data_IF_769628396685
#
_entry.id   IF_769628396685
#
_cell.length_a   1.000
_cell.length_b   1.000
_cell.length_c   1.000
_cell.angle_alpha   90.00
_cell.angle_beta   90.00
_cell.angle_gamma   90.00
#
_symmetry.space_group_name_H-M   'P 1'
#
loop_
_entity.id
_entity.type
_entity.pdbx_description
1 polymer ?
#
# COMPACT_ATOMS: atom_id res chain seq x y z
N UNK A 1 -27.80 20.46 -4.95
CA UNK A 1 -26.42 19.84 -5.36
C UNK A 1 -25.88 20.33 -3.89
N UNK A 2 -25.47 19.18 -3.74
CA UNK A 2 -24.61 18.39 -2.70
C UNK A 2 -22.93 18.96 -2.66
N UNK A 3 -22.84 20.01 -1.70
CA UNK A 3 -21.46 20.62 -1.69
C UNK A 3 -20.52 19.28 -1.51
N UNK A 4 -19.32 19.71 -1.95
CA UNK A 4 -18.15 18.31 -1.68
C UNK A 4 -17.40 19.20 -0.53
N UNK A 5 -17.22 18.34 0.29
CA UNK A 5 -17.00 18.32 1.67
C UNK A 5 -14.94 19.08 1.80
N UNK A 6 -15.03 19.84 2.48
CA UNK A 6 -14.32 20.65 2.39
C UNK A 6 -12.51 19.57 3.38
N UNK A 7 -11.50 19.99 2.79
CA UNK A 7 -10.53 18.93 3.22
C UNK A 7 -10.40 19.24 4.64
N UNK A 8 -10.82 19.95 5.78
CA UNK A 8 -11.19 19.79 7.32
C UNK A 8 -12.37 19.25 7.57
N UNK A 9 -12.91 19.03 6.76
CA UNK A 9 -14.15 17.71 7.06
C UNK A 9 -13.45 16.90 6.51
N UNK A 10 -13.41 16.37 5.72
CA UNK A 10 -12.57 15.02 5.28
C UNK A 10 -11.26 14.39 6.60
N UNK A 11 -10.62 15.35 6.49
CA UNK A 11 -9.85 15.05 7.96
C UNK A 11 -10.32 14.61 9.07
N UNK A 12 -11.57 15.13 9.61
CA UNK A 12 -12.38 14.56 10.60
C UNK A 12 -13.06 12.79 10.30
N UNK A 13 -13.65 12.99 8.92
CA UNK A 13 -14.07 11.60 8.59
C UNK A 13 -12.30 10.31 8.47
N UNK A 14 -11.79 10.61 8.97
CA UNK A 14 -10.74 9.86 8.61
C UNK A 14 -10.68 8.81 9.80
N UNK A 15 -10.59 7.30 9.81
CA UNK A 15 -10.09 6.76 10.57
C UNK A 15 -9.44 7.46 11.75
N UNK A 16 -9.86 7.39 13.27
CA UNK A 16 -8.87 7.43 14.38
C UNK A 16 -7.27 7.27 14.37
N UNK A 17 -6.93 6.61 14.39
CA UNK A 17 -5.64 6.42 14.18
C UNK A 17 -4.73 7.43 13.12
N UNK A 18 -5.55 7.35 12.02
CA UNK A 18 -4.86 8.52 10.47
C UNK A 18 -4.59 10.17 11.13
N UNK A 19 -5.99 10.32 12.02
CA UNK A 19 -5.84 11.83 12.62
C UNK A 19 -5.02 12.11 13.84
N UNK A 20 -4.34 10.50 14.00
CA UNK A 20 -3.66 10.98 15.96
C UNK A 20 -2.21 10.32 15.00
N UNK A 21 -1.92 10.13 13.71
CA UNK A 21 -0.47 10.00 13.40
C UNK A 21 0.41 11.45 12.93
N UNK A 22 -0.02 12.27 14.03
CA UNK A 22 1.19 13.55 14.46
C UNK A 22 2.52 13.18 14.86
N UNK A 23 3.82 13.89 14.84
CA UNK A 23 4.55 13.83 14.91
C UNK A 23 4.90 12.96 16.13
N UNK A 24 5.11 11.64 16.55
CA UNK A 24 5.34 10.93 17.52
C UNK A 24 4.51 10.00 18.36
N UNK A 25 3.16 9.45 16.86
CA UNK A 25 2.47 8.74 17.61
C UNK A 25 3.06 7.28 18.06
N UNK A 26 2.51 6.93 19.28
CA UNK A 26 3.17 5.21 19.93
C UNK A 26 3.03 4.38 18.70
N UNK A 27 3.73 3.39 18.41
CA UNK A 27 4.01 2.28 18.01
C UNK A 27 2.37 1.82 18.11
N UNK A 28 1.41 1.38 19.45
CA UNK A 28 0.66 0.91 19.05
C UNK A 28 -0.34 1.19 18.82
N UNK A 29 -0.45 2.95 18.27
CA UNK A 29 -1.57 3.44 17.49
C UNK A 29 -1.02 3.62 15.88
N UNK A 30 -0.01 3.33 15.92
CA UNK A 30 0.42 2.85 14.44
C UNK A 30 -0.50 1.65 14.17
N UNK A 31 0.06 0.72 14.91
CA UNK A 31 -1.17 -0.76 14.94
C UNK A 31 -2.44 -0.73 15.03
N UNK A 32 -3.11 -0.12 14.87
CA UNK A 32 -4.70 0.20 15.18
C UNK A 32 -4.72 0.73 13.74
N UNK A 33 -4.08 1.59 12.73
CA UNK A 33 -4.29 1.31 11.91
C UNK A 33 -5.03 0.73 10.86
N UNK A 34 -6.69 0.86 10.46
CA UNK A 34 -7.33 0.22 9.87
C UNK A 34 -7.38 0.14 8.13
N UNK A 35 -7.20 -0.27 7.68
CA UNK A 35 -6.72 -0.79 5.91
C UNK A 35 -7.79 0.26 5.25
N UNK A 36 -7.75 0.94 4.44
CA UNK A 36 -8.72 2.24 3.93
C UNK A 36 -9.06 1.27 2.47
N UNK A 37 -10.49 0.89 2.29
CA UNK A 37 -10.77 0.57 0.96
C UNK A 37 -10.85 1.75 -0.16
N UNK A 38 -11.10 3.22 -0.12
CA UNK A 38 -10.89 4.14 -0.63
C UNK A 38 -9.77 4.81 -0.54
N UNK A 39 -9.06 5.34 -1.32
CA UNK A 39 -8.54 6.91 -0.52
C UNK A 39 -8.59 7.80 -0.83
N UNK A 40 -8.57 8.56 0.77
CA UNK A 40 -9.44 9.92 1.23
C UNK A 40 -8.65 11.09 0.93
N UNK A 41 -9.60 11.91 0.44
CA UNK A 41 -8.72 13.14 -0.69
C UNK A 41 -7.78 13.98 0.02
N UNK A 42 -8.02 14.19 1.03
CA UNK A 42 -6.65 15.02 2.43
C UNK A 42 -5.78 14.00 3.04
N UNK A 43 -5.26 12.70 2.36
CA UNK A 43 -3.97 12.13 2.23
C UNK A 43 -3.41 11.45 0.86
N UNK A 44 -3.96 12.71 -0.20
CA UNK A 44 -3.35 12.76 -1.44
C UNK A 44 -2.23 14.06 -0.63
N UNK A 45 -1.13 14.19 -1.58
CA UNK A 45 -0.18 15.34 -1.44
C UNK A 45 -0.68 16.61 -2.03
N UNK A 46 -0.49 17.73 -1.66
CA UNK A 46 -1.32 19.33 -1.60
C UNK A 46 0.74 20.06 -1.86
N UNK A 47 0.20 21.02 -3.18
CA UNK A 47 1.63 21.67 -3.02
C UNK A 47 1.38 22.91 -2.25
N UNK A 48 0.20 22.93 -1.43
CA UNK A 48 -0.32 24.43 -0.47
C UNK A 48 0.77 23.92 0.79
N UNK A 49 1.88 24.59 0.52
CA UNK A 49 3.00 24.83 2.15
C UNK A 49 2.03 24.59 3.24
N UNK A 50 0.92 25.22 3.06
CA UNK A 50 0.22 25.68 4.79
C UNK A 50 -0.56 23.76 4.82
N UNK A 51 -0.61 22.85 4.86
CA UNK A 51 -0.82 21.57 4.25
C UNK A 51 0.19 20.81 4.82
N UNK A 52 0.27 20.13 5.72
CA UNK A 52 1.19 18.92 6.51
C UNK A 52 1.14 17.89 4.95
N UNK A 53 2.39 17.72 4.82
CA UNK A 53 2.13 16.21 4.09
C UNK A 53 1.75 15.22 4.81
N UNK A 54 0.87 14.51 4.15
CA UNK A 54 0.28 13.07 4.53
C UNK A 54 1.17 12.24 4.93
N UNK A 55 1.07 10.93 6.00
CA UNK A 55 1.81 10.06 5.95
C UNK A 55 1.45 9.34 4.51
N UNK A 56 2.70 8.25 4.40
CA UNK A 56 2.62 7.65 3.09
C UNK A 56 1.34 6.17 3.30
N UNK A 57 1.00 5.60 1.73
CA UNK A 57 -0.30 4.70 2.19
C UNK A 57 0.33 3.74 0.88
N UNK A 58 0.16 2.81 1.03
CA UNK A 58 0.10 2.02 -0.25
C UNK A 58 -1.17 0.94 -0.48
N UNK A 59 -1.40 1.15 -1.78
CA UNK A 59 -2.23 0.37 -2.54
C UNK A 59 -1.87 -0.96 -3.10
N UNK A 60 -1.90 -2.39 -2.80
CA UNK A 60 -2.10 -3.61 -3.06
C UNK A 60 -2.67 -4.51 -2.49
N UNK A 61 -1.57 -5.69 -1.83
CA UNK A 61 -1.94 -6.68 -1.41
C UNK A 61 -1.14 -7.44 0.08
N UNK A 62 -1.96 -7.44 1.17
CA UNK A 62 -1.01 -7.87 2.43
C UNK A 62 -0.35 -9.56 1.70
N UNK A 63 1.04 -10.12 2.05
CA UNK A 63 1.26 -10.80 1.53
C UNK A 63 2.14 -11.59 2.47
N UNK A 64 1.99 -12.74 2.98
CA UNK A 64 2.69 -13.95 3.58
C UNK A 64 3.82 -14.29 2.83
N UNK A 65 5.18 -14.27 3.28
CA UNK A 65 6.24 -14.14 2.50
C UNK A 65 6.84 -15.87 1.97
N UNK A 66 6.21 -16.82 2.98
CA UNK A 66 6.27 -18.26 2.46
C UNK A 66 5.42 -18.68 1.57
N UNK A 67 3.66 -17.78 1.27
CA UNK A 67 3.01 -18.33 0.50
C UNK A 67 3.39 -17.55 -1.34
N UNK A 68 4.11 -16.73 -1.02
CA UNK A 68 4.74 -15.59 -2.25
C UNK A 68 5.66 -16.85 -2.76
N UNK A 69 6.84 -17.34 -1.95
CA UNK A 69 7.86 -18.41 -1.80
C UNK A 69 7.17 -19.46 -3.10
N UNK A 70 6.35 -19.93 -2.51
CA UNK A 70 5.20 -21.13 -2.99
C UNK A 70 4.52 -20.72 -4.46
N UNK A 71 3.95 -19.40 -4.54
CA UNK A 71 3.45 -19.16 -5.99
C UNK A 71 4.83 -19.07 -6.82
N UNK A 72 5.85 -18.25 -6.29
CA UNK A 72 6.89 -18.35 -7.07
C UNK A 72 7.39 -19.57 -7.93
N UNK A 73 7.61 -20.67 -6.72
CA UNK A 73 8.24 -21.86 -6.92
C UNK A 73 6.84 -22.62 -8.33
N UNK A 74 5.87 -22.45 -7.74
CA UNK A 74 4.62 -23.13 -8.80
C UNK A 74 4.40 -22.38 -10.15
N UNK A 75 4.44 -21.25 -10.14
CA UNK A 75 3.69 -20.63 -11.47
C UNK A 75 5.59 -20.16 -12.13
N UNK A 76 6.39 -19.74 -11.46
CA UNK A 76 7.67 -19.32 -12.10
C UNK A 76 8.89 -20.68 -12.16
N UNK A 77 8.72 -21.54 -11.08
CA UNK A 77 9.41 -22.08 -11.30
C UNK A 77 10.93 -22.64 -10.39
N UNK A 78 10.52 -21.56 -9.65
CA UNK A 78 11.80 -20.80 -9.02
C UNK A 78 12.01 -21.84 -7.72
N UNK A 79 13.73 -21.06 -7.14
CA UNK A 79 14.26 -22.21 -6.65
C UNK A 79 13.07 -21.65 -4.76
N UNK A 80 12.99 -22.35 -3.87
CA UNK A 80 12.56 -22.13 -2.81
C UNK A 80 13.06 -21.56 -2.08
N UNK A 81 12.57 -20.39 -0.91
CA UNK A 81 13.69 -19.25 -0.40
C UNK A 81 13.89 -17.99 -1.43
N UNK A 82 13.56 -18.00 -2.60
CA UNK A 82 14.29 -17.02 -3.56
C UNK A 82 14.22 -15.59 -3.43
N UNK A 83 12.57 -15.85 -2.48
CA UNK A 83 12.63 -14.33 -1.97
C UNK A 83 13.44 -13.71 -1.07
N UNK A 84 13.45 -14.57 0.14
CA UNK A 84 14.55 -13.89 1.03
C UNK A 84 15.98 -14.01 0.56
N UNK A 85 16.51 -14.52 -0.55
CA UNK A 85 18.04 -14.77 -0.65
C UNK A 85 18.02 -13.68 -2.18
N UNK A 86 17.31 -12.97 -3.05
CA UNK A 86 16.59 -12.05 -3.70
C UNK A 86 15.93 -11.39 -3.78
N UNK A 87 15.24 -10.73 -3.02
CA UNK A 87 13.95 -10.12 -2.90
C UNK A 87 14.32 -9.06 -4.23
N UNK A 88 15.23 -8.22 -4.22
CA UNK A 88 14.90 -7.26 -5.60
C UNK A 88 14.65 -8.40 -6.97
N UNK A 89 15.82 -9.11 -7.46
CA UNK A 89 15.48 -9.88 -8.23
C UNK A 89 13.83 -10.80 -8.77
N UNK A 90 13.79 -11.17 -7.71
CA UNK A 90 11.87 -11.57 -8.09
C UNK A 90 11.22 -10.12 -8.31
N UNK A 91 11.21 -9.33 -7.35
CA UNK A 91 10.61 -7.73 -7.83
C UNK A 91 10.44 -7.72 -9.29
N UNK A 92 12.24 -7.36 -9.73
CA UNK A 92 12.18 -6.80 -10.89
C UNK A 92 11.84 -8.20 -11.91
N UNK A 93 11.56 -9.25 -12.24
CA UNK A 93 11.14 -10.37 -12.69
C UNK A 93 9.88 -10.23 -12.59
N UNK A 94 8.96 -10.32 -11.28
CA UNK A 94 7.73 -9.89 -11.83
C UNK A 94 7.30 -8.51 -12.25
N UNK A 95 7.86 -7.52 -12.25
CA UNK A 95 7.87 -6.07 -12.61
C UNK A 95 7.86 -6.25 -14.23
N UNK A 96 8.59 -6.89 -14.90
CA UNK A 96 9.25 -7.08 -16.45
C UNK A 96 8.51 -8.21 -17.08
N UNK A 97 8.07 -9.51 -16.61
CA UNK A 97 7.66 -10.48 -17.13
C UNK A 97 6.35 -10.94 -16.83
N UNK A 98 5.97 -10.74 -15.42
CA UNK A 98 4.61 -11.04 -15.19
C UNK A 98 3.61 -9.88 -15.13
N UNK A 99 4.03 -8.39 -14.79
CA UNK A 99 2.88 -7.66 -14.13
C UNK A 99 3.15 -6.85 -15.41
N UNK A 100 4.09 -6.43 -16.09
CA UNK A 100 4.76 -5.15 -17.41
C UNK A 100 4.38 -4.16 -16.38
N UNK A 101 4.76 -3.98 -14.95
CA UNK A 101 4.20 -2.66 -13.84
C UNK A 101 4.79 -2.86 -13.06
N UNK A 102 4.94 -1.38 -12.18
CA UNK A 102 5.86 -1.00 -11.02
C UNK A 102 5.74 -1.88 -10.67
N UNK A 103 5.47 -2.59 -9.37
CA UNK A 103 5.36 -3.15 -7.91
C UNK A 103 6.67 -2.95 -7.23
N UNK A 104 6.19 -3.00 -5.85
CA UNK A 104 7.18 -2.74 -4.78
C UNK A 104 6.68 -3.65 -3.60
N UNK A 105 7.71 -4.47 -2.70
CA UNK A 105 7.49 -5.39 -1.76
C UNK A 105 8.02 -3.79 -0.58
N UNK A 106 7.21 -3.80 0.20
CA UNK A 106 6.96 -2.54 1.33
C UNK A 106 6.32 -3.56 3.01
N UNK A 107 6.73 -2.57 3.62
CA UNK A 107 6.47 -3.01 4.95
C UNK A 107 5.19 -2.25 5.44
N UNK A 108 4.14 -2.79 5.76
CA UNK A 108 2.79 -1.70 6.10
C UNK A 108 2.39 -2.19 7.06
N UNK A 109 1.47 -1.50 8.44
CA UNK A 109 0.89 -1.55 9.74
C UNK A 109 -0.45 -2.29 9.01
N UNK A 110 -0.98 -3.12 9.50
CA UNK A 110 -2.24 -3.76 9.38
C UNK A 110 -2.88 -4.90 10.43
N UNK A 111 -3.90 -3.77 10.89
CA UNK A 111 -5.16 -4.39 11.62
C UNK A 111 -4.20 -5.33 12.89
N UNK A 112 -3.76 -4.37 13.71
CA UNK A 112 -3.26 -4.91 15.47
C UNK A 112 -2.10 -5.50 14.81
N UNK A 113 -1.27 -5.88 13.64
CA UNK A 113 -0.15 -6.69 13.38
C UNK A 113 0.94 -5.37 13.49
N UNK A 114 2.33 -6.20 13.93
CA UNK A 114 3.36 -5.42 14.52
C UNK A 114 3.96 -4.81 13.25
N UNK A 115 4.11 -5.51 11.45
CA UNK A 115 4.09 -5.36 10.51
C UNK A 115 3.75 -6.04 8.99
N UNK A 116 3.63 -6.30 8.07
CA UNK A 116 3.57 -6.93 7.29
C UNK A 116 3.43 -6.56 5.98
N UNK A 117 4.14 -7.79 5.48
CA UNK A 117 4.90 -7.70 3.80
C UNK A 117 3.58 -7.21 2.74
N UNK A 118 3.80 -6.57 2.17
CA UNK A 118 3.14 -5.82 1.21
C UNK A 118 3.30 -5.99 -0.34
N UNK A 119 2.35 -5.86 -1.12
CA UNK A 119 2.73 -5.99 -2.65
C UNK A 119 2.10 -4.55 -3.27
N UNK A 120 3.00 -3.89 -3.08
CA UNK A 120 2.62 -2.51 -3.44
C UNK A 120 2.41 -1.99 -4.92
N UNK A 121 1.26 -2.11 -5.72
CA UNK A 121 0.84 -1.12 -6.81
C UNK A 121 1.02 -0.05 -6.83
N UNK A 122 0.90 1.21 -6.27
CA UNK A 122 0.36 2.28 -6.23
C UNK A 122 0.38 2.99 -4.62
N UNK A 123 1.46 4.22 -4.43
CA UNK A 123 1.10 5.05 -3.70
C UNK A 123 0.60 6.42 -3.31
N UNK A 124 0.07 6.86 -2.47
CA UNK A 124 -0.18 8.26 -2.57
C UNK A 124 0.57 9.61 -2.85
N UNK A 125 1.72 9.11 -2.75
CA UNK A 125 2.79 10.19 -2.89
C UNK A 125 3.17 10.15 -4.56
N UNK A 126 3.00 9.07 -4.78
CA UNK A 126 3.28 8.92 -6.42
C UNK A 126 1.98 8.92 -7.03
N UNK A 127 1.57 9.94 -8.47
CA UNK A 127 0.93 9.63 -9.32
C UNK A 127 0.97 8.67 -9.82
N UNK A 128 -0.21 7.48 -9.92
CA UNK A 128 -0.26 6.45 -10.68
C UNK A 128 -0.20 6.95 -12.47
N UNK A 129 0.36 5.88 -13.20
CA UNK A 129 -0.30 6.14 -14.25
C UNK A 129 -1.99 6.25 -14.80
N UNK A 130 -2.64 6.35 -15.89
CA UNK A 130 -3.71 6.45 -16.24
C UNK A 130 -4.79 5.14 -15.68
N UNK A 131 -6.10 5.31 -15.26
CA UNK A 131 -6.77 4.75 -14.31
C UNK A 131 -7.02 3.00 -14.88
N UNK A 132 -7.25 2.94 -16.77
CA UNK A 132 -7.13 2.06 -17.40
C UNK A 132 -6.35 0.64 -16.87
N UNK A 133 -5.12 1.03 -16.66
CA UNK A 133 -3.42 0.26 -16.52
C UNK A 133 -3.75 0.09 -15.19
N UNK A 134 -4.65 0.49 -14.25
CA UNK A 134 -4.21 -0.08 -12.74
C UNK A 134 -5.07 -0.86 -12.91
N UNK A 135 -6.35 -1.40 -13.18
CA UNK A 135 -7.68 -2.13 -13.42
C UNK A 135 -6.39 -3.38 -14.13
N UNK A 136 -5.91 -3.55 -15.20
CA UNK A 136 -5.24 -4.64 -15.39
C UNK A 136 -4.62 -5.42 -14.67
N UNK A 137 -3.73 -4.56 -14.05
CA UNK A 137 -2.74 -4.44 -13.44
C UNK A 137 -3.40 -5.36 -12.08
N UNK A 138 -4.24 -4.73 -11.35
CA UNK A 138 -4.67 -5.62 -10.61
C UNK A 138 -5.29 -6.89 -10.50
N UNK A 139 -5.77 -6.92 -11.34
CA UNK A 139 -6.51 -7.86 -11.98
C UNK A 139 -5.42 -9.68 -12.38
N UNK A 140 -4.14 -9.04 -12.73
CA UNK A 140 -3.17 -9.99 -12.84
C UNK A 140 -2.79 -10.23 -11.77
N UNK A 141 -2.44 -9.36 -10.73
CA UNK A 141 -2.36 -9.63 -9.17
C UNK A 141 -2.61 -10.31 -8.90
N UNK A 142 -4.27 -9.99 -9.17
CA UNK A 142 -5.21 -11.09 -8.49
C UNK A 142 -5.26 -12.34 -9.22
N UNK A 143 -4.73 -12.60 -10.40
CA UNK A 143 -4.31 -14.02 -10.81
C UNK A 143 -2.98 -14.90 -10.70
N UNK A 144 -2.34 -13.81 -10.16
CA UNK A 144 -1.08 -14.29 -9.68
C UNK A 144 -0.93 -14.89 -8.46
N UNK A 145 -1.57 -14.20 -7.72
CA UNK A 145 -1.65 -14.60 -5.81
C UNK A 145 -2.62 -15.92 -5.64
N UNK A 146 -3.32 -15.74 -6.43
CA UNK A 146 -4.81 -16.53 -6.06
C UNK A 146 -5.85 -16.67 -5.04
N UNK A 147 -6.45 -14.85 -5.26
CA UNK A 147 -6.46 -14.17 -4.54
C UNK A 147 -8.24 -13.56 -4.96
N UNK A 148 -9.23 -13.85 -4.44
CA UNK A 148 -9.99 -12.83 -5.07
C UNK A 148 -10.55 -11.36 -4.16
N UNK A 149 -9.86 -11.34 -3.03
CA UNK A 149 -10.04 -9.65 -2.74
C UNK A 149 -9.58 -8.92 -3.20
N UNK A 150 -10.05 -7.28 -2.93
CA UNK A 150 -9.80 -6.18 -3.26
C UNK A 150 -8.42 -5.47 -2.71
N UNK A 151 -7.72 -4.99 -3.44
CA UNK A 151 -6.82 -4.68 -2.69
C UNK A 151 -7.05 -2.76 -1.58
N UNK A 152 -6.03 -3.23 -1.06
CA UNK A 152 -6.61 -2.61 -0.15
C UNK A 152 -5.44 -0.87 0.14
N UNK A 153 -5.92 0.21 0.59
CA UNK A 153 -5.17 1.53 1.28
C UNK A 153 -4.15 0.93 2.57
N UNK A 154 -2.60 0.35 2.74
CA UNK A 154 -2.33 0.50 4.28
C UNK A 154 -1.26 1.53 4.42
N UNK A 155 -0.79 1.67 5.53
CA UNK A 155 -0.18 2.40 6.60
C UNK A 155 1.65 2.00 6.40
N UNK A 156 2.24 3.17 5.50
CA UNK A 156 3.72 2.45 5.16
C UNK A 156 4.58 2.54 6.97
N UNK A 157 5.36 2.17 6.85
CA UNK A 157 5.88 1.96 8.51
C UNK A 157 6.87 3.09 8.38
N UNK A 158 7.53 3.38 7.72
CA UNK A 158 8.99 4.29 7.30
C UNK A 158 7.69 5.78 7.28
N UNK A 159 7.17 6.06 6.53
CA UNK A 159 6.79 7.17 6.64
C UNK A 159 5.38 7.35 7.10
N UNK A 160 4.99 6.76 8.42
CA UNK A 160 3.51 6.55 8.68
C UNK A 160 3.12 8.20 9.58
N UNK A 161 3.88 9.16 9.59
CA UNK A 161 3.33 10.49 10.15
C UNK A 161 3.31 12.24 9.39
N UNK A 162 2.42 12.48 9.62
CA UNK A 162 2.44 13.83 8.85
C UNK A 162 3.58 14.45 9.19
N UNK A 163 3.75 15.44 7.85
CA UNK A 163 4.96 16.48 8.20
C UNK A 163 4.66 17.53 8.01
N UNK A 164 5.46 18.40 8.29
CA UNK A 164 5.67 19.81 8.09
C UNK A 164 5.78 20.48 7.15
#
# INVERSE_FOLDING_TARGET
MSSSPTKKEEFNQLPRAFKQLQFQASTKILRTATPLKELPSVLIPSNDRRVPFPPLVHYGFPLQMERMDELLEQKLGAEPGILDANPFGVLVHLQQEVFNYRVNFQTVYLDGTDSMFFLSVKSNWEPAPEADRLEEVVKRLKDFLDVDEEPVWCLDTDHCYWKK
#
